data_IF_925265573402
#
_entry.id   IF_925265573402
#
_cell.length_a   1.000
_cell.length_b   1.000
_cell.length_c   1.000
_cell.angle_alpha   90.00
_cell.angle_beta   90.00
_cell.angle_gamma   90.00
#
_symmetry.space_group_name_H-M   'P 1'
#
loop_
_entity.id
_entity.type
_entity.pdbx_description
1 polymer ?
#
# COMPACT_ATOMS: atom_id res chain seq x y z
N UNK A 1 4.95 -11.30 -29.10
CA UNK A 1 4.23 -12.31 -28.67
C UNK A 1 4.48 -11.66 -27.09
N UNK A 2 2.92 -10.81 -26.92
CA UNK A 2 2.90 -10.62 -25.59
C UNK A 2 2.61 -11.57 -24.75
N UNK A 3 3.10 -12.17 -23.43
CA UNK A 3 3.08 -12.89 -22.90
C UNK A 3 1.79 -12.73 -21.48
N UNK A 4 0.98 -12.79 -21.88
CA UNK A 4 -0.10 -12.45 -20.67
C UNK A 4 0.21 -13.35 -19.54
N UNK A 5 0.19 -12.02 -18.28
CA UNK A 5 0.92 -12.41 -17.27
C UNK A 5 -0.35 -13.34 -16.73
N UNK A 6 0.29 -14.45 -15.91
CA UNK A 6 -1.12 -15.70 -14.91
C UNK A 6 -1.77 -14.50 -14.04
N UNK A 7 -2.38 -14.85 -13.71
CA UNK A 7 -3.42 -13.87 -11.99
C UNK A 7 -2.24 -14.37 -10.68
N UNK A 8 -1.72 -15.44 -10.85
CA UNK A 8 -0.97 -15.57 -9.89
C UNK A 8 0.50 -15.08 -9.72
N UNK A 9 0.80 -14.60 -11.30
CA UNK A 9 1.72 -13.14 -11.08
C UNK A 9 1.52 -12.17 -11.14
N UNK A 10 0.33 -11.78 -11.12
CA UNK A 10 -0.54 -10.11 -11.11
C UNK A 10 -0.57 -9.96 -9.59
N UNK A 11 -0.88 -11.20 -8.69
CA UNK A 11 -1.18 -11.16 -7.39
C UNK A 11 0.10 -10.45 -6.44
N UNK A 12 1.34 -11.48 -6.98
CA UNK A 12 2.29 -11.66 -6.47
C UNK A 12 2.95 -9.60 -6.79
N UNK A 13 2.66 -9.56 -8.25
CA UNK A 13 3.09 -8.10 -8.41
C UNK A 13 2.86 -7.16 -7.39
N UNK A 14 1.21 -7.26 -7.48
CA UNK A 14 0.24 -6.25 -6.28
C UNK A 14 0.67 -6.40 -5.15
N UNK A 15 1.24 -7.92 -4.57
CA UNK A 15 1.78 -7.19 -2.57
C UNK A 15 3.15 -7.14 -3.13
N UNK A 16 3.76 -7.23 -3.72
CA UNK A 16 4.87 -6.27 -3.83
C UNK A 16 4.92 -4.57 -4.06
N UNK A 17 3.71 -4.29 -4.77
CA UNK A 17 3.31 -3.01 -4.82
C UNK A 17 2.73 -2.29 -3.93
N UNK A 18 2.18 -3.31 -2.95
CA UNK A 18 1.31 -2.87 -1.67
C UNK A 18 2.83 -2.49 -0.55
N UNK A 19 3.70 -3.57 -0.72
CA UNK A 19 4.98 -3.42 0.43
C UNK A 19 5.94 -2.04 0.31
N UNK A 20 5.74 -1.60 -0.96
CA UNK A 20 6.52 -0.26 -1.54
C UNK A 20 5.32 0.56 -1.41
N UNK A 21 4.36 0.83 -1.44
CA UNK A 21 3.21 1.86 -1.04
C UNK A 21 3.54 2.14 0.74
N UNK A 22 3.60 1.12 1.12
CA UNK A 22 3.71 0.91 2.78
C UNK A 22 5.09 1.31 3.51
N UNK A 23 5.99 1.33 2.56
CA UNK A 23 7.17 1.82 3.08
C UNK A 23 7.04 3.43 2.62
N UNK A 24 6.67 4.14 2.00
CA UNK A 24 6.46 5.28 1.70
C UNK A 24 5.48 5.84 2.72
N UNK A 25 4.69 4.85 3.45
CA UNK A 25 3.27 5.88 4.09
C UNK A 25 4.32 5.24 5.82
N UNK A 26 4.68 4.89 5.78
CA UNK A 26 5.58 4.34 7.36
C UNK A 26 6.61 5.92 7.48
N UNK A 27 7.22 6.32 6.28
CA UNK A 27 8.20 7.59 6.52
C UNK A 27 7.51 8.35 6.88
N UNK A 28 5.74 8.34 7.00
CA UNK A 28 5.27 9.82 7.16
C UNK A 28 5.42 11.01 6.68
N UNK A 29 5.48 12.13 7.37
CA UNK A 29 6.25 13.30 6.49
C UNK A 29 7.11 13.35 4.92
N UNK A 30 8.29 12.62 5.88
CA UNK A 30 9.17 12.42 4.37
C UNK A 30 8.62 11.36 3.64
N UNK A 31 8.26 10.54 3.65
CA UNK A 31 7.33 9.93 2.57
C UNK A 31 6.26 10.58 1.69
N UNK A 32 5.65 11.56 2.19
CA UNK A 32 5.05 12.55 1.75
C UNK A 32 5.53 13.35 0.84
N UNK A 33 6.60 14.18 0.94
CA UNK A 33 7.45 15.08 0.61
C UNK A 33 8.39 14.50 -0.40
N UNK A 34 8.27 13.12 -0.20
CA UNK A 34 9.29 12.02 -1.30
C UNK A 34 8.64 11.91 -2.67
N UNK A 35 7.02 12.00 -2.94
CA UNK A 35 5.95 11.30 -3.66
C UNK A 35 5.36 12.40 -4.52
N UNK A 36 4.96 13.13 -3.25
CA UNK A 36 4.09 14.79 -3.76
C UNK A 36 2.69 14.38 -3.02
N UNK A 37 1.90 15.21 -3.02
CA UNK A 37 0.09 14.96 -1.87
C UNK A 37 -0.26 14.39 -2.49
N UNK A 38 -0.31 13.95 -4.04
CA UNK A 38 -1.76 13.39 -4.91
C UNK A 38 -0.86 11.87 -5.01
N UNK A 39 0.12 11.81 -4.94
CA UNK A 39 1.12 10.29 -5.06
C UNK A 39 0.37 9.77 -4.09
N UNK A 40 1.39 10.37 -2.96
CA UNK A 40 0.92 9.82 -1.36
C UNK A 40 -0.45 9.09 -1.07
N UNK A 41 -1.60 9.98 -1.66
CA UNK A 41 -2.62 9.10 -1.61
C UNK A 41 -3.08 8.36 -2.85
N UNK A 42 -2.68 8.64 -4.06
CA UNK A 42 -3.08 7.95 -5.51
C UNK A 42 -2.05 6.47 -4.99
N UNK A 43 -0.97 6.35 -5.20
CA UNK A 43 -0.40 5.18 -4.84
C UNK A 43 -0.78 4.34 -3.84
N UNK A 44 -1.07 4.43 -2.87
CA UNK A 44 -1.89 3.61 -1.82
C UNK A 44 -3.88 3.10 -2.61
N UNK A 45 -4.20 4.16 -3.19
CA UNK A 45 -5.89 3.78 -3.53
C UNK A 45 -5.81 3.27 -5.13
N UNK A 46 -4.90 3.20 -5.77
CA UNK A 46 -4.04 2.17 -7.42
C UNK A 46 -4.48 0.54 -7.00
N UNK A 47 -4.36 0.48 -5.44
CA UNK A 47 -3.65 -0.87 -5.06
C UNK A 47 -4.89 -1.30 -3.87
N UNK A 48 -5.38 -0.41 -3.46
CA UNK A 48 -6.20 -0.77 -2.17
C UNK A 48 -7.52 0.46 -2.00
N UNK A 49 -8.61 -0.54 -2.96
CA UNK A 49 -9.48 0.63 -3.18
C UNK A 49 -11.09 -0.43 -2.92
N UNK A 50 -11.95 0.64 -2.46
CA UNK A 50 -13.00 -0.18 -2.28
C UNK A 50 -14.18 -0.35 -3.40
N UNK A 51 -13.87 0.78 -4.14
CA UNK A 51 -14.76 1.05 -5.20
C UNK A 51 -15.12 0.87 -6.57
N UNK A 52 -14.13 -0.06 -7.14
CA UNK A 52 -14.03 -0.77 -8.51
C UNK A 52 -13.11 -1.94 -8.66
N UNK A 53 -13.30 -2.88 -9.25
CA UNK A 53 -12.71 -4.26 -9.18
C UNK A 53 -11.44 -4.68 -8.85
N UNK A 54 -11.36 -4.78 -7.63
CA UNK A 54 -9.86 -5.10 -7.12
C UNK A 54 -10.74 -5.94 -5.46
N UNK A 55 -11.13 -7.25 -5.27
CA UNK A 55 -10.67 -7.83 -3.80
C UNK A 55 -9.42 -7.63 -3.65
N UNK A 56 -9.46 -6.62 -3.02
CA UNK A 56 -7.70 -6.91 -2.66
C UNK A 56 -7.39 -7.45 -1.58
N UNK A 57 -8.74 -8.03 -0.53
CA UNK A 57 -8.64 -8.67 0.52
C UNK A 57 -8.49 -9.79 -0.09
N UNK A 58 -8.91 -10.61 -1.36
CA UNK A 58 -9.19 -11.95 -1.73
C UNK A 58 -7.51 -12.40 -2.72
N UNK A 59 -6.79 -11.50 -2.97
CA UNK A 59 -5.82 -11.94 -3.49
C UNK A 59 -5.20 -12.92 -2.98
N UNK A 60 -4.35 -14.07 -3.66
CA UNK A 60 -4.22 -15.37 -3.73
C UNK A 60 -2.59 -15.49 -2.67
N UNK A 61 -2.18 -14.21 -2.82
CA UNK A 61 -0.93 -14.01 -2.30
C UNK A 61 -0.65 -13.20 -0.84
N UNK A 62 -2.19 -12.47 -0.44
CA UNK A 62 -2.27 -12.67 1.15
C UNK A 62 -2.67 -13.41 2.03
N UNK A 63 -2.22 -13.20 2.92
CA UNK A 63 -2.45 -13.98 4.45
C UNK A 63 -4.07 -13.20 5.28
N UNK A 64 -4.40 -13.56 6.01
CA UNK A 64 -5.51 -13.20 6.76
C UNK A 64 -5.14 -11.83 7.59
N UNK A 65 -4.01 -12.16 8.68
CA UNK A 65 -2.92 -11.28 9.03
C UNK A 65 -2.80 -9.41 8.16
N UNK A 66 -2.31 -10.23 7.07
CA UNK A 66 -1.71 -9.05 6.15
C UNK A 66 -3.35 -8.03 5.56
N UNK A 67 -3.92 -9.15 5.56
CA UNK A 67 -5.35 -8.43 5.00
C UNK A 67 -5.76 -7.55 6.24
N UNK A 68 -5.67 -8.43 7.40
CA UNK A 68 -6.45 -7.25 8.85
C UNK A 68 -5.36 -6.55 8.96
N UNK A 69 -4.27 -6.16 9.19
CA UNK A 69 -3.20 -4.64 8.98
C UNK A 69 -3.77 -3.84 7.77
N UNK A 70 -3.84 -4.30 6.67
CA UNK A 70 -3.95 -3.49 5.46
C UNK A 70 -5.16 -2.35 5.58
N UNK A 71 -6.17 -3.44 6.01
CA UNK A 71 -7.37 -2.78 6.51
C UNK A 71 -8.06 -1.16 7.22
N UNK A 72 -6.43 -1.65 8.15
CA UNK A 72 -5.96 -0.54 9.66
C UNK A 72 -5.50 0.54 8.89
N UNK A 73 -4.70 0.35 7.59
CA UNK A 73 -4.02 1.52 6.91
C UNK A 73 -5.34 1.89 5.93
N UNK A 74 -6.08 1.45 5.38
CA UNK A 74 -7.33 1.59 4.48
C UNK A 74 -7.85 2.47 5.55
N UNK A 75 -8.20 2.62 6.58
CA UNK A 75 -9.35 3.12 7.41
C UNK A 75 -8.69 4.22 7.68
N UNK A 76 -7.13 4.64 7.84
CA UNK A 76 -6.29 5.99 8.36
C UNK A 76 -6.29 6.94 6.93
N UNK A 77 -6.21 6.19 6.07
CA UNK A 77 -6.31 6.68 4.76
C UNK A 77 -7.72 7.44 3.73
N UNK A 78 -8.78 6.62 4.40
CA UNK A 78 -9.76 7.50 4.11
C UNK A 78 -10.07 8.58 4.66
N UNK A 79 -9.84 8.45 6.37
CA UNK A 79 -9.84 9.71 7.02
C UNK A 79 -9.12 11.23 7.02
N UNK A 80 -8.15 10.70 6.29
CA UNK A 80 -6.86 11.36 6.12
C UNK A 80 -7.24 12.29 4.22
N UNK A 81 -7.81 11.33 3.56
CA UNK A 81 -8.10 11.61 2.46
C UNK A 81 -9.58 12.70 2.34
N UNK A 82 -10.43 12.48 3.47
CA UNK A 82 -11.75 12.99 3.83
C UNK A 82 -10.88 14.34 4.65
N UNK A 83 -10.18 14.42 5.01
CA UNK A 83 -9.59 15.88 6.04
C UNK A 83 -8.90 16.90 5.00
N UNK A 84 -8.30 16.54 4.48
CA UNK A 84 -7.33 16.91 3.51
C UNK A 84 -7.39 17.20 1.79
N UNK A 85 -9.08 16.88 2.03
CA UNK A 85 -9.70 16.97 0.36
C UNK A 85 -9.50 18.49 -0.28
N UNK A 86 -9.85 19.48 0.51
CA UNK A 86 -9.04 20.78 -0.17
C UNK A 86 -7.65 21.50 -0.63
N UNK A 87 -7.22 20.21 0.58
CA UNK A 87 -5.21 21.28 0.36
C UNK A 87 -5.04 20.09 -0.95
N UNK A 88 -3.71 21.37 -1.15
CA UNK A 88 -3.14 20.89 -2.81
C UNK A 88 -1.49 21.17 -2.65
N UNK A 89 -1.17 21.44 -1.46
CA UNK A 89 0.76 20.85 -1.53
C UNK A 89 1.10 20.23 -0.42
N UNK A 90 2.23 19.07 -0.37
CA UNK A 90 2.95 18.90 0.59
C UNK A 90 2.75 19.19 2.11
N UNK A 91 3.11 20.73 1.76
CA UNK A 91 3.37 21.34 3.48
C UNK A 91 1.77 21.63 4.08
N UNK A 92 1.01 21.81 2.88
CA UNK A 92 -0.58 21.61 3.90
C UNK A 92 -0.94 20.67 4.82
N UNK A 93 -0.63 19.53 3.56
CA UNK A 93 -0.96 17.87 4.29
C UNK A 93 -0.09 17.68 5.69
N UNK A 94 1.00 18.00 5.13
CA UNK A 94 2.28 17.72 6.88
C UNK A 94 1.62 18.31 7.81
N UNK A 95 1.22 19.34 7.56
CA UNK A 95 1.03 20.60 8.51
C UNK A 95 -0.32 20.24 9.65
N UNK A 96 -1.49 19.25 8.67
CA UNK A 96 -2.26 18.74 9.63
C UNK A 96 -2.19 17.52 10.78
N UNK A 97 -0.57 16.99 10.35
CA UNK A 97 -0.30 15.69 11.22
C UNK A 97 -0.81 14.52 10.73
N UNK A 98 -1.27 14.28 9.88
CA UNK A 98 -2.03 13.06 9.63
C UNK A 98 -0.99 12.34 8.81
N UNK A 99 0.32 12.53 7.87
CA UNK A 99 0.91 11.47 8.07
C UNK A 99 2.17 11.01 9.02
N UNK A 100 2.09 11.84 10.01
CA UNK A 100 2.59 10.68 10.87
C UNK A 100 1.88 10.28 11.95
N UNK A 101 0.39 10.45 11.68
CA UNK A 101 -0.65 9.77 12.76
C UNK A 101 -0.83 8.29 11.31
N UNK A 102 -0.42 8.28 10.29
CA UNK A 102 -0.97 6.97 9.33
C UNK A 102 0.31 6.39 9.38
N UNK A 103 1.37 6.76 9.61
CA UNK A 103 3.12 6.37 9.56
C UNK A 103 3.21 4.89 10.51
N UNK A 104 2.63 5.33 11.80
CA UNK A 104 2.94 3.57 12.66
C UNK A 104 1.98 3.05 12.79
N UNK A 105 0.67 3.01 11.89
CA UNK A 105 0.04 2.15 11.35
C UNK A 105 0.58 0.97 10.23
N UNK A 106 1.33 2.33 8.98
CA UNK A 106 1.64 1.50 7.69
C UNK A 106 2.77 0.89 7.99
N UNK A 107 3.76 1.46 9.28
CA UNK A 107 4.87 0.46 9.53
C UNK A 107 4.44 -0.60 10.14
N UNK A 108 3.80 -1.01 11.22
CA UNK A 108 2.73 -2.18 11.31
C UNK A 108 2.26 -2.90 10.35
N UNK A 109 1.84 -2.63 9.49
CA UNK A 109 1.24 -3.56 8.02
C UNK A 109 2.75 -3.63 7.52
N UNK A 110 3.36 -3.05 7.31
CA UNK A 110 5.03 -3.22 6.27
C UNK A 110 5.71 -4.25 7.28
N UNK A 111 5.76 -4.41 8.53
CA UNK A 111 6.14 -5.48 9.50
C UNK A 111 5.59 -6.75 8.94
N UNK A 112 4.55 -6.85 9.26
CA UNK A 112 3.44 -8.27 9.15
C UNK A 112 3.64 -8.79 7.40
N UNK A 113 3.89 -7.30 6.12
CA UNK A 113 4.05 -7.48 5.13
C UNK A 113 5.37 -8.53 4.37
N UNK A 114 6.48 -7.54 5.37
CA UNK A 114 7.86 -8.18 4.67
C UNK A 114 8.27 -9.23 5.64
N UNK A 115 7.74 -9.62 6.63
CA UNK A 115 7.87 -10.93 7.37
C UNK A 115 8.35 -12.39 6.48
N UNK A 116 7.43 -11.99 5.47
CA UNK A 116 7.66 -13.49 5.26
C UNK A 116 8.69 -13.50 3.66
N UNK A 117 8.90 -11.80 3.03
CA UNK A 117 9.68 -11.52 2.07
C UNK A 117 8.81 -11.46 1.19
N UNK A 118 9.50 -10.61 0.03
CA UNK A 118 8.87 -10.42 -1.22
C UNK A 118 8.53 -11.53 -2.30
N UNK A 119 8.06 -11.30 -3.15
CA UNK A 119 7.61 -12.40 -4.16
C UNK A 119 8.35 -12.29 -5.38
N UNK A 120 9.29 -13.24 -5.99
CA UNK A 120 9.40 -13.08 -7.53
C UNK A 120 8.43 -12.40 -8.58
N UNK A 121 8.96 -11.52 -9.09
CA UNK A 121 7.97 -11.02 -10.29
C UNK A 121 7.92 -11.57 -11.55
N UNK A 122 8.45 -12.92 -11.55
CA UNK A 122 8.52 -13.21 -13.06
C UNK A 122 8.41 -14.70 -13.45
N UNK A 123 8.21 -15.20 -11.99
CA UNK A 123 8.14 -16.44 -12.08
C UNK A 123 6.84 -16.55 -10.72
N UNK A 124 6.25 -18.00 -11.28
CA UNK A 124 4.94 -18.05 -10.02
C UNK A 124 5.59 -18.86 -8.77
N UNK A 125 5.03 -18.35 -7.67
CA UNK A 125 5.71 -18.89 -6.38
C UNK A 125 4.72 -19.42 -5.80
N UNK A 126 4.93 -20.19 -4.54
CA UNK A 126 3.56 -20.79 -4.00
C UNK A 126 3.98 -19.36 -2.30
N UNK A 127 5.16 -19.55 -2.11
CA UNK A 127 5.02 -18.53 -1.09
C UNK A 127 6.50 -17.76 -1.35
N UNK A 128 6.88 -16.41 -1.00
CA UNK A 128 7.97 -15.12 -1.21
C UNK A 128 9.39 -16.11 -0.60
N UNK A 129 10.00 -15.82 -1.36
CA UNK A 129 11.95 -16.47 -2.27
C UNK A 129 13.01 -15.31 -1.74
N UNK A 130 12.15 -13.78 -2.00
CA UNK A 130 13.43 -12.98 -1.62
C UNK A 130 13.17 -11.90 -0.54
N UNK A 131 14.41 -11.30 0.07
CA UNK A 131 13.84 -10.44 1.35
C UNK A 131 13.50 -9.33 1.40
#
# INVERSE_FOLDING_TARGET
MTVVASQRLVDQRVRNRVIEVLEVLADGDAGLHAVGEKEYFNYFFDYIDDSSPHQWRALSTYTGAEVARIELVLEQMLAALEATADLRTDREVAATGWPKRVAPVARDALEVMTARGRFDEESEEIEPSHP
#
